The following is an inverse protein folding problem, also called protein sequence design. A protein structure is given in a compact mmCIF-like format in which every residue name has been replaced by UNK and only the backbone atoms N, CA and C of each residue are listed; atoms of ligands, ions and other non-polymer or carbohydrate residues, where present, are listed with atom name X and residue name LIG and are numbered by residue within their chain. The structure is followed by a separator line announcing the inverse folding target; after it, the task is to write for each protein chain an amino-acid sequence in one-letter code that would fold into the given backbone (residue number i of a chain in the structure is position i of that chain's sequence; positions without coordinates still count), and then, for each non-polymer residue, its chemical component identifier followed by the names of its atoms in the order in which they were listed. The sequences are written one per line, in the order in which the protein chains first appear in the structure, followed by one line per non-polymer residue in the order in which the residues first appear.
data_IF_985094258820
#
_entry.id   IF_985094258820
#
_cell.length_a   1.000
_cell.length_b   1.000
_cell.length_c   1.000
_cell.angle_alpha   90.00
_cell.angle_beta   90.00
_cell.angle_gamma   90.00
#
_symmetry.space_group_name_H-M   'P 1'
#
loop_
_entity.id
_entity.type
_entity.pdbx_description
1 polymer ?
#
# COMPACT_ATOMS: atom_id res chain seq x y z
N UNK A 1 17.27 -14.65 9.68
CA UNK A 1 15.98 -13.59 10.19
C UNK A 1 15.18 -14.06 9.02
N UNK A 2 14.23 -14.41 9.26
CA UNK A 2 12.71 -14.74 8.43
C UNK A 2 12.07 -12.79 7.60
N UNK A 3 12.24 -12.86 6.39
CA UNK A 3 12.23 -11.65 5.67
C UNK A 3 9.99 -11.26 6.04
N UNK A 4 9.56 -12.10 6.92
CA UNK A 4 8.34 -11.73 6.88
C UNK A 4 7.60 -11.10 7.36
N UNK A 5 6.77 -9.66 6.51
CA UNK A 5 5.85 -9.02 7.47
C UNK A 5 6.65 -7.41 6.98
N UNK A 6 7.69 -7.50 5.70
CA UNK A 6 8.15 -5.85 5.11
C UNK A 6 7.45 -5.55 4.05
N UNK A 7 6.52 -6.86 3.59
CA UNK A 7 5.38 -6.18 2.52
C UNK A 7 4.63 -5.50 2.96
N UNK A 8 3.24 -5.12 1.88
CA UNK A 8 2.07 -4.77 2.50
C UNK A 8 1.26 -3.55 1.05
N UNK A 9 0.03 -3.60 1.28
CA UNK A 9 -0.56 -2.20 0.54
C UNK A 9 -1.10 -1.00 1.57
N UNK A 10 -1.70 -0.52 1.25
CA UNK A 10 -2.14 0.64 2.21
C UNK A 10 -2.97 1.55 1.15
N UNK A 11 -3.75 2.33 1.86
CA UNK A 11 -4.48 3.19 1.26
C UNK A 11 -4.52 4.45 2.33
N UNK A 12 -5.06 5.58 1.78
CA UNK A 12 -5.63 6.56 2.74
C UNK A 12 -6.74 7.22 2.30
N UNK A 13 -7.66 7.01 3.18
CA UNK A 13 -9.24 7.35 3.04
C UNK A 13 -9.70 7.79 4.29
N UNK A 14 -10.17 9.44 3.50
CA UNK A 14 -10.69 10.71 4.54
C UNK A 14 -9.88 10.24 6.01
N UNK A 15 -8.60 10.70 5.37
CA UNK A 15 -7.42 11.28 6.19
C UNK A 15 -7.00 9.62 7.47
N UNK A 16 -7.78 8.77 6.90
CA UNK A 16 -7.21 7.63 7.93
C UNK A 16 -6.39 6.56 6.89
N UNK A 17 -5.82 5.71 7.46
CA UNK A 17 -4.55 4.66 7.03
C UNK A 17 -5.08 3.32 7.01
N UNK A 18 -5.85 2.80 5.96
CA UNK A 18 -5.84 1.60 5.88
C UNK A 18 -4.71 0.57 5.62
N UNK A 19 -4.29 -0.40 6.38
CA UNK A 19 -2.99 -0.88 5.72
C UNK A 19 -3.20 -2.71 6.18
N UNK A 20 -2.81 -3.29 4.60
CA UNK A 20 -2.88 -4.53 4.87
C UNK A 20 -1.45 -5.30 4.91
N UNK A 21 -0.77 -5.41 5.48
CA UNK A 21 0.53 -6.64 5.58
C UNK A 21 0.11 -7.79 5.15
N UNK A 22 1.55 -7.80 4.04
CA UNK A 22 1.40 -9.36 3.80
C UNK A 22 1.63 -10.40 4.17
N UNK A 23 1.40 -11.52 4.60
CA UNK A 23 1.06 -12.79 5.28
C UNK A 23 1.19 -13.91 4.31
N UNK A 24 2.09 -14.47 4.16
CA UNK A 24 2.71 -16.02 3.61
C UNK A 24 1.88 -16.92 4.00
N UNK A 25 1.29 -17.99 2.90
CA UNK A 25 0.15 -18.87 2.94
C UNK A 25 -1.24 -18.29 2.95
N UNK A 26 -1.59 -16.82 3.24
CA UNK A 26 -2.84 -15.88 2.75
C UNK A 26 -3.24 -15.88 1.32
N UNK A 27 -4.03 -16.56 0.99
CA UNK A 27 -4.51 -16.47 -0.77
C UNK A 27 -5.18 -15.94 -1.02
N UNK A 28 -6.02 -14.94 -0.15
CA UNK A 28 -6.69 -13.92 -0.47
C UNK A 28 -6.04 -12.39 -0.92
N UNK A 29 -6.66 -11.43 -1.74
CA UNK A 29 -5.80 -10.34 -2.42
C UNK A 29 -4.59 -10.88 -2.64
N UNK A 30 -3.71 -11.93 -2.91
CA UNK A 30 -3.13 -12.41 -3.37
C UNK A 30 -2.69 -11.54 -5.03
N UNK A 31 -1.45 -11.04 -5.21
CA UNK A 31 -1.03 -10.56 -7.04
C UNK A 31 -0.20 -12.14 -7.74
N UNK A 32 -0.47 -11.41 -8.90
CA UNK A 32 -0.24 -12.70 -9.69
C UNK A 32 1.35 -13.44 -9.12
N UNK A 33 1.92 -12.86 -8.89
CA UNK A 33 3.10 -13.40 -8.50
C UNK A 33 3.20 -13.94 -7.35
N UNK A 34 2.43 -14.17 -6.50
CA UNK A 34 1.75 -14.28 -5.24
C UNK A 34 2.82 -13.97 -4.06
N UNK A 35 3.56 -12.68 -3.50
CA UNK A 35 4.98 -12.11 -3.22
C UNK A 35 4.28 -11.14 -2.40
N UNK A 36 2.82 -10.75 -2.61
CA UNK A 36 2.23 -9.61 -2.19
C UNK A 36 1.05 -9.38 -2.59
N UNK A 37 0.07 -8.32 -1.97
CA UNK A 37 -1.11 -8.02 -2.55
C UNK A 37 -1.03 -7.10 -3.27
N UNK A 38 -2.38 -7.95 -4.12
CA UNK A 38 -3.06 -6.65 -5.27
C UNK A 38 -3.87 -6.05 -4.53
N UNK A 39 -4.01 -4.44 -4.59
CA UNK A 39 -5.01 -3.52 -4.28
C UNK A 39 -6.29 -3.92 -4.91
N UNK A 40 -6.65 -4.33 -5.90
CA UNK A 40 -8.29 -4.52 -6.47
C UNK A 40 -8.44 -5.58 -6.24
N UNK A 41 -7.51 -6.90 -5.58
CA UNK A 41 -8.33 -8.11 -5.06
C UNK A 41 -8.59 -8.12 -3.78
N UNK A 42 -7.65 -7.50 -3.05
CA UNK A 42 -7.75 -6.97 -1.43
C UNK A 42 -9.08 -5.85 -1.14
N UNK A 43 -9.04 -4.92 -2.06
CA UNK A 43 -9.86 -3.68 -1.87
C UNK A 43 -11.65 -4.01 -1.35
N UNK A 44 -11.51 -5.43 -1.78
CA UNK A 44 -13.19 -5.81 -1.16
C UNK A 44 -13.54 -6.24 0.19
N UNK A 45 -12.36 -7.06 0.61
CA UNK A 45 -12.19 -7.29 2.17
C UNK A 45 -11.48 -6.85 2.94
N UNK A 46 -11.45 -5.25 2.74
CA UNK A 46 -10.44 -4.20 3.57
C UNK A 46 -11.63 -2.85 3.69
N UNK A 47 -11.92 -2.62 2.60
CA UNK A 47 -12.98 -1.38 2.84
C UNK A 47 -13.41 -0.88 4.10
N UNK A 48 -13.28 0.17 4.28
CA UNK A 48 -14.36 0.89 5.24
C UNK A 48 -15.95 0.23 4.98
N UNK A 49 -16.78 -0.30 6.09
CA UNK A 49 -18.28 -0.59 5.82
C UNK A 49 -18.94 0.65 5.32
N UNK A 50 -19.69 0.22 4.35
CA UNK A 50 -20.53 1.13 3.77
C UNK A 50 -19.57 1.58 2.49
N UNK A 51 -18.42 1.67 2.38
CA UNK A 51 -17.36 2.33 1.12
C UNK A 51 -17.99 1.50 -0.42
N UNK A 52 -18.51 2.36 -1.05
CA UNK A 52 -18.84 1.99 -2.42
C UNK A 52 -18.19 2.30 -3.68
N UNK A 53 -17.04 2.58 -3.06
CA UNK A 53 -15.43 3.32 -3.88
C UNK A 53 -14.84 2.35 -4.71
N UNK A 54 -14.82 2.44 -5.77
CA UNK A 54 -13.22 1.20 -6.14
C UNK A 54 -11.96 1.18 -5.32
N UNK A 55 -11.07 0.62 -5.75
CA UNK A 55 -9.85 0.60 -5.04
C UNK A 55 -9.03 1.07 -5.36
N UNK A 56 -9.26 2.08 -6.32
CA UNK A 56 -8.40 2.52 -6.91
C UNK A 56 -8.92 4.20 -7.17
N UNK A 57 -9.93 4.79 -5.96
CA UNK A 57 -10.48 5.77 -6.17
C UNK A 57 -9.80 6.45 -4.77
N UNK A 58 -9.03 6.18 -3.72
CA UNK A 58 -8.29 7.03 -2.88
C UNK A 58 -7.01 6.74 -3.34
N UNK A 59 -5.86 7.44 -2.86
CA UNK A 59 -4.54 7.28 -2.48
C UNK A 59 -4.10 6.12 -2.00
N UNK A 60 -3.25 5.86 -2.92
CA UNK A 60 -2.95 3.93 -2.43
C UNK A 60 -1.24 4.30 -2.85
N UNK A 61 -1.03 3.28 -1.91
CA UNK A 61 0.71 2.60 -1.65
C UNK A 61 0.98 1.34 -1.97
N UNK A 62 2.33 1.15 -2.23
CA UNK A 62 2.78 -0.67 -1.46
C UNK A 62 4.16 -0.15 -1.00
N UNK A 63 4.32 -1.07 -0.12
CA UNK A 63 5.97 -1.12 0.57
C UNK A 63 6.27 -2.69 0.20
N UNK A 64 7.49 -2.62 -0.52
CA UNK A 64 7.91 -3.77 -1.44
C UNK A 64 9.42 -3.95 -0.34
N UNK A 65 10.18 -4.84 -0.47
CA UNK A 65 11.67 -5.21 -0.44
C UNK A 65 12.56 -4.87 -1.63
N UNK A 66 13.52 -4.43 -1.74
CA UNK A 66 14.57 -4.86 -2.67
C UNK A 66 15.34 -5.88 -2.28
N UNK A 67 16.06 -6.45 -4.02
CA UNK A 67 17.16 -7.49 -3.56
C UNK A 67 18.06 -6.88 -1.82
N UNK A 68 18.66 -5.92 -2.26
CA UNK A 68 19.18 -5.70 -1.01
C UNK A 68 18.79 -6.04 0.40
N UNK A 69 17.63 -5.97 0.59
CA UNK A 69 16.91 -5.91 1.94
C UNK A 69 16.12 -4.61 2.53
N UNK A 70 16.66 -3.62 1.57
CA UNK A 70 16.08 -2.20 1.70
C UNK A 70 14.37 -2.36 1.69
N UNK A 71 13.94 -1.35 2.35
CA UNK A 71 12.09 -1.24 1.98
C UNK A 71 12.03 0.03 0.86
N UNK A 72 11.24 -0.42 0.36
CA UNK A 72 10.55 0.39 -0.77
C UNK A 72 9.48 0.66 -0.81
N UNK A 73 9.06 1.89 -0.92
CA UNK A 73 7.73 2.71 -1.08
C UNK A 73 7.07 3.11 -2.45
N UNK A 74 6.39 2.33 -2.44
CA UNK A 74 5.85 2.87 -4.14
C UNK A 74 4.68 3.54 -3.80
N UNK A 75 4.07 4.90 -3.53
CA UNK A 75 2.38 5.67 -3.82
C UNK A 75 2.18 6.90 -4.54
N UNK A 76 0.72 6.80 -4.15
CA UNK A 76 0.92 8.11 -5.07
C UNK A 76 0.97 9.76 -4.18
N UNK A 77 1.32 10.35 -5.47
CA UNK A 77 1.56 11.92 -4.75
C UNK A 77 0.57 12.60 -3.63
N UNK A 78 -0.74 12.10 -3.54
CA UNK A 78 -1.28 13.04 -2.51
C UNK A 78 -1.28 12.23 -0.99
N UNK A 79 0.15 11.19 -1.09
CA UNK A 79 0.23 10.72 0.30
C UNK A 79 1.35 11.50 0.92
N UNK A 80 1.60 12.19 1.92
CA UNK A 80 2.66 12.57 2.73
C UNK A 80 3.63 11.72 3.50
N UNK A 81 4.93 12.57 3.65
CA UNK A 81 5.93 11.62 4.80
C UNK A 81 5.21 10.94 6.04
N UNK A 82 4.13 12.11 6.84
CA UNK A 82 3.66 11.19 8.07
C UNK A 82 2.87 10.17 7.83
N UNK A 83 2.06 9.98 6.55
CA UNK A 83 1.52 8.50 6.35
C UNK A 83 2.32 7.36 6.10
N UNK A 84 3.66 7.39 5.28
CA UNK A 84 4.25 6.73 4.89
C UNK A 84 4.96 6.13 6.74
N UNK A 85 5.41 7.34 7.49
CA UNK A 85 6.29 6.90 8.82
C UNK A 85 5.41 5.96 9.33
N UNK A 86 3.84 6.17 9.89
CA UNK A 86 2.74 5.19 10.34
C UNK A 86 2.27 3.91 9.22
N UNK A 87 2.73 3.89 8.41
CA UNK A 87 2.68 2.08 7.47
C UNK A 87 3.80 1.67 7.70
N UNK A 88 4.93 2.53 7.62
CA UNK A 88 6.97 1.83 8.21
C UNK A 88 5.97 1.32 9.83
N UNK A 89 5.91 2.44 10.77
CA UNK A 89 5.61 1.55 11.73
C UNK A 89 4.83 0.52 12.26
N UNK A 90 3.24 0.48 11.25
CA UNK A 90 2.45 -0.57 11.24
C UNK A 90 3.12 -2.26 11.08
N UNK A 91 3.80 -1.73 9.83
CA UNK A 91 4.50 -3.11 9.10
C UNK A 91 5.62 -3.12 10.47
N UNK A 92 6.11 -2.93 11.27
CA UNK A 92 7.11 -3.24 12.13
C UNK A 92 8.45 -2.87 11.02
N UNK A 93 8.79 -1.72 10.11
CA UNK A 93 9.31 -1.14 9.48
C UNK A 93 10.74 -0.72 10.44
N UNK A 94 11.64 -0.26 11.11
CA UNK A 94 12.84 0.01 11.84
C UNK A 94 13.54 0.75 11.04
N UNK A 95 13.68 0.57 9.49
CA UNK A 95 14.93 1.24 8.65
C UNK A 95 14.39 2.57 7.76
N UNK A 96 14.71 3.10 7.22
CA UNK A 96 14.94 4.06 6.48
C UNK A 96 14.36 3.42 5.14
N UNK A 97 13.30 3.90 4.55
CA UNK A 97 12.82 3.47 3.06
C UNK A 97 13.49 4.35 2.10
N UNK A 98 13.34 3.96 0.52
CA UNK A 98 13.63 4.50 -0.54
C UNK A 98 12.34 4.61 -1.04
N UNK A 99 11.39 6.08 -1.04
CA UNK A 99 10.36 6.28 -1.53
C UNK A 99 10.50 6.78 -2.92
N UNK A 100 9.47 5.88 -3.71
CA UNK A 100 9.16 6.45 -5.02
C UNK A 100 7.60 7.06 -4.99
N UNK A 101 7.77 8.50 -5.26
CA UNK A 101 6.26 9.20 -5.62
C UNK A 101 5.81 8.68 -6.94
N UNK A 102 4.90 8.41 -7.44
CA UNK A 102 4.27 7.52 -8.60
C UNK A 102 2.99 8.63 -9.07
N UNK A 103 3.37 9.46 -9.77
CA UNK A 103 2.20 10.38 -10.56
C UNK A 103 1.67 9.70 -12.04
N UNK A 104 2.19 8.31 -12.12
CA UNK A 104 1.27 7.58 -13.40
C UNK A 104 0.30 7.16 -13.28
N UNK A 105 -0.85 6.66 -14.29
CA UNK A 105 -1.80 6.15 -14.31
C UNK A 105 -1.93 4.84 -13.33
N UNK A 106 -1.13 4.40 -12.68
CA UNK A 106 -1.03 3.16 -12.00
C UNK A 106 -1.51 3.46 -10.52
N UNK A 107 -1.59 4.50 -9.93
CA UNK A 107 -1.48 5.62 -9.08
C UNK A 107 -2.59 6.95 -9.31
N UNK A 108 -2.69 6.86 -10.04
CA UNK A 108 -4.08 8.07 -10.22
C UNK A 108 -4.70 7.78 -9.27
N UNK A 109 -6.34 8.51 -8.79
CA UNK A 109 -7.02 8.86 -7.80
C UNK A 109 -8.19 9.78 -7.89
N UNK A 110 -9.04 10.07 -7.37
CA UNK A 110 -9.94 10.81 -7.61
C UNK A 110 -9.74 12.10 -7.24
N UNK A 111 -8.26 12.93 -7.18
CA UNK A 111 -7.75 13.88 -7.02
C UNK A 111 -7.48 14.43 -8.42
N UNK A 112 -7.07 13.52 -9.15
CA UNK A 112 -6.45 13.11 -10.61
C UNK A 112 -7.85 13.82 -11.74
N UNK A 113 -8.63 13.06 -11.66
CA UNK A 113 -10.29 13.40 -12.08
C UNK A 113 -10.53 14.93 -12.29
N UNK A 114 -10.81 15.26 -10.97
CA UNK A 114 -11.06 16.43 -11.12
C UNK A 114 -10.30 17.76 -11.08
N UNK A 115 -8.94 17.47 -12.26
CA UNK A 115 -8.26 18.23 -12.53
C UNK A 115 -8.20 18.76 -13.56
#
# INVERSE_FOLDING_TARGET
MCKEGIRGVFWLVEDELIISRYEEGIMEGLSKAGNNYNHEKLWESVKPKGCNRKYNYYPRGRVEVSNKGKPLVYMSPYIGHEQVQAVLETLGIDAEPIIHIDGSKHYHCHFDEEN
#
